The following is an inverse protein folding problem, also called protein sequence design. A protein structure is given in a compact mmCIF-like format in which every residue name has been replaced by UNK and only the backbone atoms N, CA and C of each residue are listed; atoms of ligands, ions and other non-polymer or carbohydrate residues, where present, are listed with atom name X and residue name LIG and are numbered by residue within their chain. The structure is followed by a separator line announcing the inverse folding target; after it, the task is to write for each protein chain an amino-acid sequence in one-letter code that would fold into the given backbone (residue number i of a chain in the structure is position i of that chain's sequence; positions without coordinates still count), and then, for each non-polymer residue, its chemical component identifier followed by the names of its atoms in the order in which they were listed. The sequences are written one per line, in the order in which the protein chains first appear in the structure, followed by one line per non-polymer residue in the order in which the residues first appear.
data_IF_646843797361
#
_entry.id   IF_646843797361
#
_cell.length_a   1.000
_cell.length_b   1.000
_cell.length_c   1.000
_cell.angle_alpha   90.00
_cell.angle_beta   90.00
_cell.angle_gamma   90.00
#
_symmetry.space_group_name_H-M   'P 1'
#
loop_
_entity.id
_entity.type
_entity.pdbx_description
1 polymer ?
#
# COMPACT_ATOMS: atom_id res chain seq x y z
N UNK A 1 -30.83 -23.46 -3.83
CA UNK A 1 -30.95 -21.96 -4.05
C UNK A 1 -29.74 -21.58 -3.82
N UNK A 2 -28.46 -21.40 -4.37
CA UNK A 2 -27.55 -19.85 -4.62
C UNK A 2 -26.71 -20.47 -5.38
N UNK A 3 -26.60 -19.64 -6.37
CA UNK A 3 -25.64 -19.71 -7.44
C UNK A 3 -24.91 -19.05 -6.85
N UNK A 4 -23.10 -18.91 -7.28
CA UNK A 4 -22.32 -18.27 -7.64
C UNK A 4 -21.33 -18.66 -8.29
N UNK A 5 -20.91 -18.67 -9.76
CA UNK A 5 -20.02 -18.55 -10.66
C UNK A 5 -18.38 -18.00 -9.85
N UNK A 6 -17.71 -19.19 -10.79
CA UNK A 6 -16.18 -19.20 -10.62
C UNK A 6 -16.00 -19.00 -12.16
N UNK A 7 -14.97 -17.90 -12.41
CA UNK A 7 -14.38 -17.56 -13.72
C UNK A 7 -13.40 -18.60 -13.51
N UNK A 8 -13.69 -18.92 -15.17
CA UNK A 8 -12.51 -19.87 -15.67
C UNK A 8 -11.91 -18.56 -16.86
N UNK A 9 -10.45 -18.21 -16.36
CA UNK A 9 -9.55 -17.40 -17.28
C UNK A 9 -8.15 -17.61 -17.08
N UNK A 10 -7.79 -18.59 -17.50
CA UNK A 10 -6.66 -18.71 -17.60
C UNK A 10 -6.44 -19.45 -19.24
N UNK A 11 -6.53 -18.32 -19.58
CA UNK A 11 -5.99 -18.25 -21.64
C UNK A 11 -4.81 -18.63 -21.57
N UNK A 12 -4.36 -20.12 -21.33
CA UNK A 12 -2.82 -20.33 -22.49
C UNK A 12 -2.66 -20.19 -23.42
N UNK A 13 -2.31 -18.83 -24.08
CA UNK A 13 -1.68 -18.88 -25.16
C UNK A 13 -0.65 -19.99 -25.65
N UNK A 14 -1.65 -20.53 -26.42
CA UNK A 14 -0.60 -21.28 -27.10
C UNK A 14 0.54 -20.83 -28.12
N UNK A 15 1.92 -21.39 -27.85
CA UNK A 15 3.20 -21.06 -28.77
C UNK A 15 3.35 -21.77 -30.20
N UNK A 16 2.67 -21.37 -30.78
CA UNK A 16 3.19 -22.35 -32.26
C UNK A 16 4.33 -21.64 -32.90
N UNK A 17 5.17 -22.67 -32.46
CA UNK A 17 6.42 -22.76 -33.28
C UNK A 17 6.23 -23.20 -34.99
N UNK A 18 6.33 -22.54 -35.87
CA UNK A 18 6.50 -22.83 -36.65
C UNK A 18 7.22 -22.87 -37.30
N UNK A 19 8.54 -24.00 -37.55
CA UNK A 19 9.79 -24.08 -38.37
C UNK A 19 9.94 -24.24 -39.54
N UNK A 20 10.18 -22.94 -39.83
CA UNK A 20 10.52 -23.20 -41.93
C UNK A 20 11.95 -22.72 -41.54
N UNK A 21 12.99 -23.47 -41.62
CA UNK A 21 14.29 -22.67 -42.25
C UNK A 21 14.45 -22.66 -43.76
N UNK A 22 15.08 -21.76 -44.10
CA UNK A 22 16.18 -21.99 -45.61
C UNK A 22 17.99 -21.53 -44.87
N UNK A 23 18.07 -22.61 -45.45
CA UNK A 23 20.32 -22.78 -45.55
C UNK A 23 20.13 -21.35 -46.15
N UNK A 24 21.01 -20.46 -45.13
CA UNK A 24 22.30 -19.40 -45.71
C UNK A 24 22.84 -19.35 -44.78
N UNK A 25 24.12 -19.79 -45.39
CA UNK A 25 25.69 -19.74 -44.62
C UNK A 25 26.24 -18.81 -43.95
N UNK A 26 26.55 -18.85 -43.01
CA UNK A 26 27.79 -17.27 -42.36
C UNK A 26 27.43 -16.62 -42.14
N UNK A 27 26.13 -15.55 -42.43
CA UNK A 27 25.87 -14.41 -42.02
C UNK A 27 24.60 -13.89 -41.02
N UNK A 28 23.67 -15.13 -41.32
CA UNK A 28 22.55 -15.22 -40.40
C UNK A 28 22.78 -15.76 -39.00
N UNK A 29 23.55 -15.60 -38.40
CA UNK A 29 24.31 -15.96 -36.47
C UNK A 29 24.45 -14.63 -36.03
N UNK A 30 25.04 -13.77 -36.69
CA UNK A 30 24.97 -12.25 -36.62
C UNK A 30 24.02 -12.07 -36.36
N UNK A 31 22.97 -11.63 -37.40
CA UNK A 31 21.82 -11.05 -37.35
C UNK A 31 20.78 -11.35 -36.30
N UNK A 32 20.65 -13.04 -36.22
CA UNK A 32 20.03 -13.63 -35.17
C UNK A 32 20.40 -12.71 -34.10
N UNK A 33 21.55 -12.76 -33.62
CA UNK A 33 22.17 -12.18 -32.33
C UNK A 33 21.80 -10.81 -31.92
N UNK A 34 21.88 -10.20 -33.00
CA UNK A 34 21.53 -8.57 -33.17
C UNK A 34 20.24 -8.41 -33.21
N UNK A 35 19.32 -9.23 -33.56
CA UNK A 35 18.12 -9.34 -33.30
C UNK A 35 17.04 -9.48 -31.95
N UNK A 36 18.52 -10.65 -31.15
CA UNK A 36 17.55 -11.23 -29.59
C UNK A 36 18.67 -9.95 -28.66
N UNK A 37 19.64 -9.80 -28.99
CA UNK A 37 20.13 -8.49 -28.40
C UNK A 37 19.31 -7.31 -28.69
N UNK A 38 18.49 -6.87 -29.50
CA UNK A 38 17.72 -5.17 -29.44
C UNK A 38 16.35 -5.57 -29.30
N UNK A 39 16.01 -6.79 -29.10
CA UNK A 39 14.69 -6.89 -28.42
C UNK A 39 14.74 -7.42 -26.87
N UNK A 40 15.64 -7.62 -26.08
CA UNK A 40 16.54 -8.06 -24.91
C UNK A 40 16.37 -6.41 -24.21
N UNK A 41 16.81 -5.66 -24.93
CA UNK A 41 17.14 -4.21 -24.68
C UNK A 41 16.22 -3.37 -24.35
N UNK A 42 15.08 -3.38 -25.58
CA UNK A 42 14.03 -3.30 -25.60
C UNK A 42 13.04 -3.56 -24.57
N UNK A 43 13.22 -4.92 -24.18
CA UNK A 43 12.48 -5.34 -23.31
C UNK A 43 12.87 -5.16 -21.63
N UNK A 44 13.80 -5.10 -21.42
CA UNK A 44 14.44 -3.95 -20.34
C UNK A 44 14.56 -3.20 -20.34
N UNK A 45 14.29 -2.05 -21.00
CA UNK A 45 14.18 -0.77 -21.03
C UNK A 45 12.40 -0.55 -20.65
N UNK A 46 11.19 -1.19 -21.00
CA UNK A 46 10.25 -1.22 -21.02
C UNK A 46 9.65 -1.52 -19.54
N UNK A 47 10.49 -2.79 -18.72
CA UNK A 47 10.25 -3.45 -17.55
C UNK A 47 10.76 -2.35 -16.39
N UNK A 48 12.50 -1.22 -16.83
CA UNK A 48 12.61 -0.24 -16.19
C UNK A 48 11.82 0.94 -16.12
N UNK A 49 10.89 1.34 -17.15
CA UNK A 49 9.99 2.55 -17.45
C UNK A 49 8.98 2.01 -15.99
N UNK A 50 8.19 0.35 -16.54
CA UNK A 50 7.23 0.01 -16.22
C UNK A 50 7.39 0.07 -14.77
N UNK A 51 8.79 -0.11 -13.64
CA UNK A 51 9.17 -0.32 -12.72
C UNK A 51 9.30 0.92 -12.20
N UNK A 52 9.23 1.81 -12.48
CA UNK A 52 10.08 3.77 -12.00
C UNK A 52 8.50 4.13 -12.44
N UNK A 53 7.15 3.84 -12.99
CA UNK A 53 6.26 4.05 -12.93
C UNK A 53 5.68 3.81 -11.25
N UNK A 54 5.43 2.28 -11.77
CA UNK A 54 5.13 1.69 -10.42
C UNK A 54 5.40 2.12 -9.04
N UNK A 55 6.70 2.34 -8.74
CA UNK A 55 7.36 3.19 -8.00
C UNK A 55 7.15 4.64 -7.47
N UNK A 56 6.69 5.14 -8.64
CA UNK A 56 6.61 6.67 -8.04
C UNK A 56 4.85 6.47 -7.87
N UNK A 57 3.88 6.21 -8.44
CA UNK A 57 2.38 5.37 -7.82
C UNK A 57 2.63 5.12 -6.07
N UNK A 58 3.42 4.58 -6.45
CA UNK A 58 3.67 3.62 -4.80
C UNK A 58 4.44 4.87 -3.61
N UNK A 59 4.87 5.39 -4.46
CA UNK A 59 5.80 6.54 -3.41
C UNK A 59 4.18 7.53 -3.18
N UNK A 60 3.63 8.17 -4.05
CA UNK A 60 2.47 8.73 -3.69
C UNK A 60 1.66 8.12 -2.93
N UNK A 61 1.40 6.96 -2.96
CA UNK A 61 0.01 6.57 -2.24
C UNK A 61 0.95 6.25 -0.86
N UNK A 62 2.01 6.01 -0.46
CA UNK A 62 2.45 6.08 1.13
C UNK A 62 2.56 7.05 0.97
N UNK A 63 2.53 8.63 0.84
CA UNK A 63 2.07 9.61 0.98
C UNK A 63 1.33 9.84 1.76
N UNK A 64 0.03 9.72 0.19
CA UNK A 64 -1.27 9.53 1.10
C UNK A 64 -1.98 9.34 2.15
N UNK A 65 -1.09 8.17 2.56
CA UNK A 65 -1.34 7.28 3.59
C UNK A 65 -0.76 7.85 5.31
N UNK A 66 0.87 8.62 4.86
CA UNK A 66 0.96 9.00 6.16
C UNK A 66 0.09 10.72 6.13
N UNK A 67 -0.44 10.92 5.54
CA UNK A 67 -1.09 12.15 5.66
C UNK A 67 -2.92 11.75 6.29
N UNK A 68 -2.90 10.91 5.84
CA UNK A 68 -3.95 10.15 6.63
C UNK A 68 -4.21 9.68 8.21
N UNK A 69 -2.38 9.54 8.09
CA UNK A 69 -2.23 8.72 9.64
C UNK A 69 -2.22 9.93 10.75
N UNK A 70 -1.51 10.96 9.94
CA UNK A 70 -1.58 12.27 10.66
C UNK A 70 -2.46 13.05 11.25
N UNK A 71 -3.62 13.15 10.12
CA UNK A 71 -5.40 13.04 10.84
C UNK A 71 -5.84 12.49 11.66
N UNK A 72 -5.96 11.24 11.72
CA UNK A 72 -5.94 10.38 12.90
C UNK A 72 -5.37 10.50 13.46
N UNK A 73 -3.95 10.75 14.15
CA UNK A 73 -3.49 11.05 15.17
C UNK A 73 -3.81 12.04 15.92
N UNK A 74 -4.07 13.25 15.12
CA UNK A 74 -5.10 14.61 15.99
C UNK A 74 -6.59 14.01 16.14
N UNK A 75 -7.22 13.87 15.42
CA UNK A 75 -8.45 13.35 16.04
C UNK A 75 -8.14 12.36 17.33
N UNK A 76 -7.17 11.56 17.43
CA UNK A 76 -6.79 10.61 18.29
C UNK A 76 -6.70 11.58 19.96
N UNK A 77 -6.03 12.38 19.38
CA UNK A 77 -5.42 13.07 20.24
C UNK A 77 -6.44 14.37 20.95
N UNK A 78 -7.25 14.85 20.23
CA UNK A 78 -8.54 15.74 20.18
C UNK A 78 -9.69 14.94 20.80
N UNK A 79 -10.02 13.46 21.16
CA UNK A 79 -10.54 12.65 21.54
C UNK A 79 -10.28 12.36 22.94
N UNK A 80 -8.68 12.16 23.19
CA UNK A 80 -7.78 12.18 24.33
C UNK A 80 -8.20 13.65 25.15
N UNK A 81 -8.27 14.70 24.68
CA UNK A 81 -8.76 15.66 25.18
C UNK A 81 -9.97 16.17 26.08
N UNK A 82 -11.11 15.54 24.72
CA UNK A 82 -12.52 15.24 25.09
C UNK A 82 -12.49 14.45 26.54
N UNK A 83 -11.58 13.35 26.30
CA UNK A 83 -12.01 12.71 28.00
C UNK A 83 -11.34 13.09 28.55
N UNK A 84 -10.13 14.06 28.87
CA UNK A 84 -9.62 14.56 29.93
C UNK A 84 -10.99 15.41 30.78
N UNK A 85 -11.19 16.64 29.55
CA UNK A 85 -11.72 17.91 29.90
C UNK A 85 -13.37 17.93 29.78
N UNK A 86 -13.82 16.71 29.93
CA UNK A 86 -15.00 17.48 30.02
C UNK A 86 -15.92 15.74 30.14
N UNK A 87 -15.96 15.91 31.40
CA UNK A 87 -16.75 14.37 32.34
C UNK A 87 -18.41 14.10 31.65
N UNK A 88 -18.78 15.03 31.36
CA UNK A 88 -20.35 14.67 30.50
C UNK A 88 -20.05 14.24 29.19
N UNK A 89 -19.32 14.60 28.93
CA UNK A 89 -19.40 13.50 27.05
C UNK A 89 -18.49 12.49 27.28
N UNK A 90 -17.28 12.06 28.80
CA UNK A 90 -17.05 11.15 28.60
C UNK A 90 -18.12 10.10 29.40
N UNK A 91 -19.13 10.57 30.21
CA UNK A 91 -20.25 9.56 30.63
C UNK A 91 -20.85 9.23 29.33
N UNK A 92 -21.96 10.06 28.82
CA UNK A 92 -22.16 9.55 27.57
C UNK A 92 -21.28 8.79 26.54
N UNK A 93 -20.47 8.91 26.65
CA UNK A 93 -19.57 8.06 25.81
C UNK A 93 -19.41 6.75 26.20
N UNK A 94 -19.41 6.38 27.53
CA UNK A 94 -19.33 5.53 28.63
C UNK A 94 -20.28 4.08 27.81
N UNK A 95 -21.90 5.21 28.13
CA UNK A 95 -23.33 4.81 28.19
C UNK A 95 -23.03 4.23 26.27
N UNK A 96 -23.26 4.89 25.31
CA UNK A 96 -22.63 4.90 23.89
C UNK A 96 -21.87 3.43 23.66
N UNK A 97 -21.11 3.09 24.47
CA UNK A 97 -19.99 1.71 23.89
C UNK A 97 -20.55 1.12 24.28
N UNK A 98 -21.28 0.90 25.29
CA UNK A 98 -21.99 0.11 26.47
C UNK A 98 -23.38 -0.75 25.61
N UNK A 99 -24.12 0.41 25.37
CA UNK A 99 -25.03 0.09 24.21
C UNK A 99 -24.37 -0.83 22.70
N UNK A 100 -23.53 -0.18 21.97
CA UNK A 100 -23.33 -0.51 21.06
C UNK A 100 -22.23 -2.00 20.68
N UNK A 101 -21.69 -2.37 22.04
CA UNK A 101 -20.41 -3.71 21.85
C UNK A 101 -21.05 -4.24 23.32
N UNK A 102 -22.17 -4.24 23.62
CA UNK A 102 -22.37 -4.97 24.80
C UNK A 102 -21.11 -5.17 26.23
N UNK A 103 -20.90 -3.77 26.41
CA UNK A 103 -19.42 -4.04 27.51
C UNK A 103 -20.18 -3.41 28.48
N UNK A 104 -19.38 -3.27 29.23
CA UNK A 104 -19.48 -2.55 30.68
C UNK A 104 -17.69 -1.40 30.97
N UNK A 105 -17.74 -0.61 30.24
CA UNK A 105 -17.09 0.06 30.26
C UNK A 105 -17.49 1.68 30.96
N UNK A 106 -16.62 2.24 32.08
CA UNK A 106 -16.91 3.15 32.73
C UNK A 106 -16.63 4.83 32.23
N UNK A 107 -16.57 5.59 33.11
CA UNK A 107 -16.41 6.77 32.46
C UNK A 107 -14.85 6.62 33.16
N UNK A 108 -14.81 6.36 34.12
CA UNK A 108 -13.18 5.98 34.65
C UNK A 108 -12.11 5.74 33.82
N UNK A 109 -12.63 5.01 33.70
CA UNK A 109 -11.71 3.62 32.19
C UNK A 109 -11.48 4.40 30.78
N UNK A 110 -12.56 5.21 30.58
CA UNK A 110 -12.53 6.24 29.35
C UNK A 110 -11.20 6.94 29.75
N UNK A 111 -11.27 7.87 30.60
CA UNK A 111 -9.92 8.76 31.63
C UNK A 111 -8.82 8.22 30.94
N UNK A 112 -8.80 6.87 31.90
CA UNK A 112 -7.55 5.88 32.16
C UNK A 112 -7.26 5.71 30.70
N UNK A 113 -8.23 6.01 29.70
CA UNK A 113 -7.46 5.69 28.45
C UNK A 113 -6.79 6.23 27.44
N UNK A 114 -7.03 7.72 28.02
CA UNK A 114 -6.68 9.12 27.20
C UNK A 114 -4.84 9.05 26.91
N UNK A 115 -4.47 8.52 28.05
CA UNK A 115 -2.67 8.65 27.95
C UNK A 115 -2.44 7.50 26.62
N UNK A 116 -3.05 6.67 26.65
CA UNK A 116 -2.95 5.17 25.91
C UNK A 116 -3.28 5.94 24.67
N UNK A 117 -4.29 6.62 24.13
CA UNK A 117 -4.36 7.33 22.98
C UNK A 117 -3.82 8.08 22.70
N UNK A 118 -3.01 9.17 23.51
CA UNK A 118 -1.70 9.79 23.10
C UNK A 118 -0.49 8.92 22.84
N UNK A 119 -0.44 8.41 23.32
CA UNK A 119 0.89 7.78 22.90
C UNK A 119 0.17 7.07 21.50
N UNK A 120 -0.75 6.37 21.08
CA UNK A 120 -1.04 6.03 20.02
C UNK A 120 -0.82 6.76 18.74
N UNK A 121 -1.57 7.56 19.23
CA UNK A 121 -0.85 8.85 18.14
C UNK A 121 0.28 9.90 17.66
N UNK A 122 0.97 9.64 19.40
CA UNK A 122 2.47 9.88 18.72
C UNK A 122 3.43 8.78 17.85
N UNK A 123 3.01 7.41 17.58
CA UNK A 123 3.37 6.17 17.28
C UNK A 123 3.02 6.24 16.06
N UNK A 124 1.21 6.82 15.63
CA UNK A 124 0.82 7.17 14.07
C UNK A 124 1.76 8.07 13.87
N UNK A 125 2.18 8.93 14.14
CA UNK A 125 3.36 10.13 13.90
C UNK A 125 4.59 10.15 13.25
N UNK A 126 4.77 9.40 14.15
CA UNK A 126 6.60 8.58 13.85
C UNK A 126 6.10 7.08 12.67
N UNK A 127 5.23 7.05 12.76
CA UNK A 127 4.66 6.02 11.37
C UNK A 127 4.63 6.93 9.88
N UNK A 128 3.95 7.64 9.99
CA UNK A 128 4.09 9.18 9.08
C UNK A 128 4.80 9.57 8.16
N UNK A 129 6.04 9.20 9.14
CA UNK A 129 7.61 10.08 9.05
C UNK A 129 8.28 9.01 8.07
N UNK A 130 7.89 7.75 8.94
CA UNK A 130 8.54 6.51 8.23
C UNK A 130 7.71 5.98 6.88
N UNK A 131 6.75 6.62 6.72
CA UNK A 131 5.92 6.32 5.40
C UNK A 131 6.92 7.96 4.10
N UNK A 132 6.64 8.63 4.95
CA UNK A 132 6.83 9.84 4.12
C UNK A 132 8.80 9.18 3.35
N UNK A 133 9.48 9.06 4.55
CA UNK A 133 11.42 8.57 4.29
C UNK A 133 11.02 7.42 3.38
N UNK A 134 10.13 6.48 3.10
CA UNK A 134 10.59 5.22 2.21
C UNK A 134 9.29 5.65 0.90
N UNK A 135 8.23 6.24 0.61
CA UNK A 135 8.40 7.37 -0.42
C UNK A 135 9.09 8.00 -1.36
N UNK A 136 9.74 8.80 -0.51
CA UNK A 136 11.16 9.50 -0.66
C UNK A 136 12.60 8.55 -1.53
N UNK A 137 12.78 7.49 -0.25
CA UNK A 137 13.78 6.41 -1.16
C UNK A 137 13.10 5.90 -2.48
N UNK A 138 11.71 5.56 -2.43
CA UNK A 138 11.67 4.97 -3.88
C UNK A 138 11.23 5.92 -4.66
N UNK A 139 11.29 6.94 -4.85
CA UNK A 139 11.54 8.17 -5.82
C UNK A 139 12.67 8.20 -6.28
N UNK A 140 13.94 7.99 -5.13
CA UNK A 140 15.19 7.86 -5.71
C UNK A 140 15.73 6.93 -6.34
N UNK A 141 15.08 5.74 -6.02
CA UNK A 141 15.20 4.48 -6.41
C UNK A 141 16.42 3.80 -5.17
N UNK A 142 16.34 4.37 -4.05
CA UNK A 142 17.68 4.25 -2.95
C UNK A 142 17.14 2.27 -2.54
N UNK A 143 16.31 1.67 -3.20
CA UNK A 143 16.06 0.54 -2.81
C UNK A 143 16.81 -0.37 -2.87
N UNK A 144 17.70 -0.02 -3.45
CA UNK A 144 18.95 -1.03 -4.13
C UNK A 144 20.06 -1.61 -3.22
#
# INVERSE_FOLDING_TARGET
MVDKRYFPLIAVLGLVAASVWPAMASDAQDVKNQQHAAWSETLASDIKAQVKLGSAEGAEGMEKGADKMLRGADEMEAYADRLENDSLSRAGEAVRQNERRNTEVTAQQLLESAPKLRLSAEKMREGAVKMRAGAEKMRRGDDS
#
